data_IF_808423812516
#
_entry.id   IF_808423812516
#
_cell.length_a   1.000
_cell.length_b   1.000
_cell.length_c   1.000
_cell.angle_alpha   90.00
_cell.angle_beta   90.00
_cell.angle_gamma   90.00
#
_symmetry.space_group_name_H-M   'P 1'
#
loop_
_entity.id
_entity.type
_entity.pdbx_description
1 polymer ?
#
# COMPACT_ATOMS: atom_id res chain seq x y z
N UNK A 1 -18.65 39.48 -47.58
CA UNK A 1 -19.79 38.65 -46.64
C UNK A 1 -18.86 37.29 -46.12
N UNK A 2 -17.75 37.01 -46.71
CA UNK A 2 -16.95 35.64 -46.30
C UNK A 2 -15.73 35.42 -45.17
N UNK A 3 -15.32 36.66 -45.01
CA UNK A 3 -14.09 37.06 -44.25
C UNK A 3 -15.09 37.57 -42.54
N UNK A 4 -16.30 38.27 -42.55
CA UNK A 4 -16.78 38.16 -41.43
C UNK A 4 -17.49 36.95 -40.83
N UNK A 5 -17.95 35.59 -41.88
CA UNK A 5 -18.20 34.77 -41.11
C UNK A 5 -16.79 33.80 -40.44
N UNK A 6 -15.48 33.87 -40.86
CA UNK A 6 -14.48 32.83 -40.80
C UNK A 6 -14.53 33.75 -39.04
N UNK A 7 -14.41 35.08 -39.36
CA UNK A 7 -14.34 35.55 -37.75
C UNK A 7 -14.98 35.17 -36.12
N UNK A 8 -16.35 34.87 -36.76
CA UNK A 8 -16.83 34.21 -35.69
C UNK A 8 -17.08 32.62 -35.68
N UNK A 9 -16.43 32.25 -36.98
CA UNK A 9 -16.13 30.61 -36.53
C UNK A 9 -14.70 30.56 -35.18
N UNK A 10 -13.93 31.12 -35.69
CA UNK A 10 -12.66 31.31 -34.61
C UNK A 10 -13.00 32.04 -33.36
N UNK A 11 -13.62 33.00 -33.45
CA UNK A 11 -14.18 33.31 -32.02
C UNK A 11 -15.18 32.41 -30.73
N UNK A 12 -15.86 31.35 -31.32
CA UNK A 12 -16.93 30.73 -31.51
C UNK A 12 -15.41 29.16 -31.04
N UNK A 13 -14.39 28.68 -31.57
CA UNK A 13 -13.74 27.81 -31.48
C UNK A 13 -12.74 28.01 -29.77
N UNK A 14 -12.39 29.50 -29.55
CA UNK A 14 -11.57 29.77 -28.90
C UNK A 14 -12.47 29.60 -27.78
N UNK A 15 -13.74 30.20 -27.59
CA UNK A 15 -14.49 30.19 -26.70
C UNK A 15 -14.91 28.60 -25.82
N UNK A 16 -15.11 27.95 -26.98
CA UNK A 16 -15.21 26.45 -26.80
C UNK A 16 -13.99 25.79 -26.24
N UNK A 17 -12.56 26.09 -26.34
CA UNK A 17 -11.61 25.41 -25.81
C UNK A 17 -11.41 26.25 -24.80
N UNK A 18 -11.80 27.72 -24.36
CA UNK A 18 -11.66 28.30 -23.03
C UNK A 18 -12.21 27.92 -21.98
N UNK A 19 -13.44 27.43 -22.31
CA UNK A 19 -14.94 26.49 -21.27
C UNK A 19 -14.39 25.51 -21.06
N UNK A 20 -14.21 24.89 -22.16
CA UNK A 20 -13.49 23.08 -22.05
C UNK A 20 -12.44 23.20 -21.04
N UNK A 21 -11.44 24.07 -21.00
CA UNK A 21 -9.88 24.39 -20.62
C UNK A 21 -10.46 24.26 -19.22
N UNK A 22 -11.15 25.27 -18.69
CA UNK A 22 -11.58 25.58 -17.20
C UNK A 22 -12.85 24.87 -16.71
N UNK A 23 -13.88 24.02 -17.07
CA UNK A 23 -13.97 22.97 -16.41
C UNK A 23 -13.31 21.69 -16.60
N UNK A 24 -12.17 21.94 -17.46
CA UNK A 24 -10.84 20.40 -16.64
C UNK A 24 -10.55 20.98 -16.02
N UNK A 25 -9.87 22.47 -15.53
CA UNK A 25 -9.36 22.39 -14.56
C UNK A 25 -10.21 22.48 -13.03
N UNK A 26 -11.64 22.70 -13.31
CA UNK A 26 -11.93 22.74 -12.15
C UNK A 26 -12.82 21.30 -11.77
N UNK A 27 -12.48 20.52 -13.08
CA UNK A 27 -12.64 18.56 -12.20
C UNK A 27 -11.17 17.99 -11.64
N UNK A 28 -10.37 18.64 -11.78
CA UNK A 28 -9.12 18.70 -11.41
C UNK A 28 -9.11 18.25 -10.46
N UNK A 29 -9.66 17.52 -9.39
CA UNK A 29 -9.39 17.44 -7.66
C UNK A 29 -8.09 16.66 -7.37
N UNK A 30 -7.07 17.10 -6.79
CA UNK A 30 -5.98 16.48 -6.24
C UNK A 30 -6.15 15.12 -5.74
N UNK A 31 -6.13 13.95 -6.37
CA UNK A 31 -6.15 12.80 -6.09
C UNK A 31 -5.05 12.63 -4.33
N UNK A 32 -4.06 13.74 -4.53
CA UNK A 32 -3.16 13.69 -3.60
C UNK A 32 -3.40 14.03 -1.79
N UNK A 33 -4.37 14.84 -2.07
CA UNK A 33 -5.32 15.79 -1.11
C UNK A 33 -6.36 14.98 -0.54
N UNK A 34 -6.59 12.91 -0.89
CA UNK A 34 -7.50 12.39 -0.49
C UNK A 34 -6.66 11.22 -0.01
N UNK A 35 -5.11 11.53 -0.14
CA UNK A 35 -4.72 10.70 0.74
C UNK A 35 -4.63 10.47 2.39
N UNK A 36 -4.72 11.83 3.06
CA UNK A 36 -4.58 11.97 4.48
C UNK A 36 -6.12 11.54 4.73
N UNK A 37 -7.16 11.61 3.90
CA UNK A 37 -8.49 11.46 4.38
C UNK A 37 -8.54 9.90 4.45
N UNK A 38 -8.31 9.18 3.55
CA UNK A 38 -7.76 8.06 3.29
C UNK A 38 -7.01 7.00 4.33
N UNK A 39 -6.08 7.55 4.61
CA UNK A 39 -4.99 7.10 6.23
C UNK A 39 -5.97 7.49 7.16
N UNK A 40 -6.69 8.58 7.72
CA UNK A 40 -7.56 8.83 8.75
C UNK A 40 -8.73 7.51 8.88
N UNK A 41 -8.96 6.94 7.37
CA UNK A 41 -10.17 6.18 7.80
C UNK A 41 -9.73 4.62 7.74
N UNK A 42 -8.24 4.43 7.42
CA UNK A 42 -8.01 3.34 7.53
C UNK A 42 -7.38 3.14 8.80
N UNK A 43 -7.20 4.05 9.99
CA UNK A 43 -6.71 4.06 10.93
C UNK A 43 -7.60 4.01 11.79
N UNK A 44 -9.26 4.74 11.50
CA UNK A 44 -10.22 4.22 12.54
C UNK A 44 -10.52 2.41 12.00
N UNK A 45 -10.59 2.91 11.05
CA UNK A 45 -10.84 1.17 10.36
C UNK A 45 -10.00 0.22 11.30
N UNK A 46 -8.84 0.26 11.47
CA UNK A 46 -8.35 -0.73 12.36
C UNK A 46 -8.45 -0.46 13.66
N UNK A 47 -8.60 0.72 14.31
CA UNK A 47 -8.76 1.00 16.07
C UNK A 47 -10.00 -0.20 15.96
N UNK A 48 -11.37 0.56 15.25
CA UNK A 48 -12.42 -0.17 15.21
C UNK A 48 -12.20 -1.85 15.35
N UNK A 49 -11.72 -2.31 14.65
CA UNK A 49 -11.39 -3.59 14.61
C UNK A 49 -10.83 -4.38 15.93
N UNK A 50 -9.65 -3.58 16.27
CA UNK A 50 -8.73 -3.63 17.87
C UNK A 50 -10.05 -4.03 18.70
N UNK A 51 -10.92 -3.45 18.80
CA UNK A 51 -12.41 -2.79 19.85
C UNK A 51 -12.90 -4.19 19.50
N UNK A 52 -13.46 -4.25 18.34
CA UNK A 52 -13.65 -5.19 17.84
C UNK A 52 -13.19 -7.04 18.18
N UNK A 53 -11.44 -6.85 17.53
CA UNK A 53 -10.81 -8.21 18.64
C UNK A 53 -11.09 -8.62 20.00
N UNK A 54 -10.91 -7.28 21.21
CA UNK A 54 -11.16 -6.94 22.49
C UNK A 54 -12.62 -7.74 22.78
N UNK A 55 -13.35 -7.85 22.19
CA UNK A 55 -15.02 -8.30 22.34
C UNK A 55 -15.07 -9.25 21.64
N UNK A 56 -14.10 -10.13 21.05
CA UNK A 56 -13.94 -10.98 20.40
C UNK A 56 -13.86 -12.59 20.94
N UNK A 57 -13.72 -12.47 22.49
CA UNK A 57 -13.67 -13.47 23.40
C UNK A 57 -14.53 -14.86 23.54
N UNK A 58 -16.17 -14.49 23.02
CA UNK A 58 -16.75 -15.81 22.93
C UNK A 58 -17.45 -16.28 22.23
N UNK A 59 -17.29 -15.78 20.94
CA UNK A 59 -17.71 -16.14 19.12
C UNK A 59 -17.55 -15.68 18.27
N UNK A 60 -15.98 -16.17 17.32
CA UNK A 60 -15.03 -15.67 16.67
C UNK A 60 -16.09 -15.71 15.39
N UNK A 61 -16.57 -14.90 14.72
CA UNK A 61 -17.00 -14.89 13.27
C UNK A 61 -15.49 -14.42 12.59
N UNK A 62 -15.31 -15.72 11.80
CA UNK A 62 -13.47 -15.59 11.33
C UNK A 62 -14.08 -14.92 9.94
N UNK A 63 -15.40 -15.13 9.21
CA UNK A 63 -15.75 -14.99 8.35
C UNK A 63 -15.78 -13.04 7.87
N UNK A 64 -16.09 -12.83 9.02
CA UNK A 64 -16.27 -11.36 9.22
C UNK A 64 -14.92 -10.55 9.31
N UNK A 65 -13.81 -11.17 10.12
CA UNK A 65 -12.48 -11.16 10.47
C UNK A 65 -11.35 -10.96 9.18
N UNK A 66 -11.82 -11.62 8.11
CA UNK A 66 -11.44 -12.24 7.34
C UNK A 66 -11.62 -10.95 6.22
N UNK A 67 -12.99 -10.58 6.00
CA UNK A 67 -13.30 -10.00 5.38
C UNK A 67 -13.22 -8.32 5.44
N UNK A 68 -13.11 -7.92 6.77
CA UNK A 68 -12.66 -7.07 6.86
C UNK A 68 -10.91 -6.28 6.82
N UNK A 69 -10.28 -7.55 7.08
CA UNK A 69 -8.92 -7.14 7.47
C UNK A 69 -8.29 -6.62 5.55
N UNK A 70 -9.08 -7.88 4.93
CA UNK A 70 -8.78 -7.91 3.33
C UNK A 70 -9.05 -6.35 2.87
N UNK A 71 -10.18 -5.83 3.23
CA UNK A 71 -11.00 -4.35 2.85
C UNK A 71 -9.68 -3.25 3.16
N UNK A 72 -9.00 -3.46 4.47
CA UNK A 72 -8.00 -3.05 5.12
C UNK A 72 -6.50 -2.93 4.56
N UNK A 73 -5.77 -3.80 3.69
CA UNK A 73 -5.01 -4.42 3.07
C UNK A 73 -5.33 -4.05 1.96
N UNK A 74 -6.46 -3.97 0.79
CA UNK A 74 -6.81 -3.26 -0.12
C UNK A 74 -6.77 -1.54 -0.24
N UNK A 75 -7.26 -1.08 1.30
CA UNK A 75 -6.97 0.47 1.33
C UNK A 75 -5.72 1.35 1.13
N UNK A 76 -5.22 0.28 1.91
CA UNK A 76 -3.49 0.38 1.99
C UNK A 76 -2.66 0.36 0.88
N UNK A 77 -2.93 -1.05 0.11
CA UNK A 77 -2.28 -0.94 -0.77
C UNK A 77 -2.52 0.41 -2.07
N UNK A 78 -4.10 0.82 -2.23
CA UNK A 78 -4.43 1.80 -3.24
C UNK A 78 -3.46 3.23 -2.31
N UNK A 79 -3.00 3.67 -1.00
CA UNK A 79 -2.73 4.50 -0.05
C UNK A 79 -1.59 4.77 -0.90
N UNK A 80 -0.49 3.35 -0.49
CA UNK A 80 0.49 3.29 -1.09
C UNK A 80 0.76 3.89 -2.57
N UNK A 81 0.14 3.13 -3.13
CA UNK A 81 0.13 3.70 -5.00
C UNK A 81 0.18 4.95 -5.09
N UNK A 82 -0.73 6.23 -4.27
CA UNK A 82 -0.39 7.25 -4.22
C UNK A 82 0.67 7.90 -3.78
N UNK A 83 1.34 7.30 -2.81
CA UNK A 83 2.18 7.77 -1.77
C UNK A 83 3.61 7.52 -2.92
N UNK A 84 3.63 6.50 -3.41
CA UNK A 84 4.80 5.90 -4.39
C UNK A 84 5.06 6.82 -5.72
N UNK A 85 3.58 7.40 -5.90
CA UNK A 85 3.84 8.24 -6.95
C UNK A 85 5.09 9.73 -7.10
N UNK A 86 5.84 9.24 -8.03
CA UNK A 86 6.84 10.35 -8.30
C UNK A 86 6.75 11.78 -8.30
N UNK A 87 5.55 12.48 -8.68
CA UNK A 87 4.95 13.64 -8.40
C UNK A 87 4.57 13.96 -6.94
N UNK A 88 4.20 12.53 -5.97
CA UNK A 88 3.66 12.90 -4.56
C UNK A 88 4.25 13.81 -3.72
N UNK A 89 5.48 13.41 -3.69
CA UNK A 89 6.17 14.40 -2.90
C UNK A 89 6.17 15.94 -3.46
N UNK A 90 6.47 15.85 -4.51
CA UNK A 90 6.27 17.70 -4.81
C UNK A 90 4.93 18.09 -4.56
N UNK A 91 3.81 17.51 -4.76
CA UNK A 91 2.23 17.79 -4.88
C UNK A 91 2.05 18.22 -3.26
N UNK A 92 2.20 17.14 -2.53
CA UNK A 92 1.98 17.41 -1.12
C UNK A 92 3.33 18.26 -0.22
N UNK A 93 4.30 18.87 -0.34
CA UNK A 93 5.50 18.78 -0.31
C UNK A 93 6.10 18.87 0.74
N UNK A 94 7.14 18.53 1.14
CA UNK A 94 8.16 17.66 2.19
C UNK A 94 7.63 17.65 3.80
N UNK A 95 7.02 18.44 3.88
CA UNK A 95 6.10 18.37 5.33
C UNK A 95 5.48 17.12 5.41
N UNK A 96 4.38 17.33 4.88
CA UNK A 96 3.35 16.44 4.54
C UNK A 96 3.20 15.24 4.03
N UNK A 97 4.39 15.17 2.93
CA UNK A 97 4.81 13.69 1.93
C UNK A 97 5.15 12.95 3.31
N UNK A 98 6.27 13.66 4.05
CA UNK A 98 6.98 12.58 5.38
C UNK A 98 6.00 12.34 6.36
N UNK A 99 5.60 13.19 7.24
CA UNK A 99 4.36 12.88 7.58
C UNK A 99 3.32 11.39 7.57
N UNK A 100 2.77 11.38 6.10
CA UNK A 100 1.89 10.70 5.61
C UNK A 100 2.52 9.46 5.06
N UNK A 101 3.69 9.23 4.70
CA UNK A 101 4.53 8.18 4.53
C UNK A 101 4.78 7.73 5.95
N UNK A 102 5.48 8.46 7.28
CA UNK A 102 5.58 7.26 8.36
C UNK A 102 4.34 6.98 8.92
N UNK A 103 3.18 7.27 8.71
CA UNK A 103 1.09 7.13 9.27
C UNK A 103 1.37 5.79 8.76
N UNK A 104 1.68 6.08 7.23
CA UNK A 104 1.51 4.86 6.11
C UNK A 104 2.16 3.68 6.57
N UNK A 105 3.64 3.54 6.50
CA UNK A 105 4.26 2.68 7.23
C UNK A 105 3.95 2.08 8.61
N UNK A 106 3.73 3.00 9.72
CA UNK A 106 2.96 2.47 11.16
C UNK A 106 1.48 2.01 10.66
N UNK A 107 0.77 2.40 9.69
CA UNK A 107 -0.43 1.03 9.13
C UNK A 107 -0.39 -0.01 9.01
N UNK A 108 0.68 0.19 7.88
CA UNK A 108 0.83 -1.32 7.27
C UNK A 108 1.36 -2.24 8.58
N UNK A 109 2.62 -1.85 9.52
CA UNK A 109 2.87 -2.72 10.85
C UNK A 109 2.02 -2.87 11.51
N UNK A 110 1.02 -2.49 11.67
CA UNK A 110 0.04 -2.79 12.49
C UNK A 110 -0.75 -3.36 11.63
N UNK A 111 -1.25 -3.64 10.32
CA UNK A 111 -2.58 -4.51 9.83
C UNK A 111 -1.58 -5.70 9.60
N UNK A 112 -0.26 -6.05 9.38
CA UNK A 112 0.83 -6.72 9.44
C UNK A 112 0.59 -7.89 10.83
N UNK A 113 0.59 -7.42 11.85
CA UNK A 113 0.77 -7.95 13.08
C UNK A 113 -0.86 -8.21 13.33
N UNK A 114 -1.81 -7.59 12.96
CA UNK A 114 -2.93 -7.95 12.83
C UNK A 114 -3.77 -9.11 11.95
N UNK A 115 -2.99 -9.16 11.11
CA UNK A 115 -2.65 -10.47 9.95
C UNK A 115 -1.97 -11.80 10.89
N UNK A 116 -0.97 -11.36 11.69
CA UNK A 116 -0.32 -12.77 12.74
C UNK A 116 -1.05 -13.35 13.61
N UNK A 117 -2.24 -12.07 13.84
CA UNK A 117 -3.07 -12.50 15.15
C UNK A 117 -3.98 -13.26 14.58
N UNK A 118 -4.50 -13.09 13.31
CA UNK A 118 -5.68 -13.59 12.90
C UNK A 118 -5.40 -15.06 12.24
N UNK A 119 -4.16 -14.76 11.95
CA UNK A 119 -3.44 -16.54 11.23
C UNK A 119 -3.56 -17.46 12.33
N UNK A 120 -3.39 -17.04 13.20
CA UNK A 120 -3.16 -18.49 14.83
C UNK A 120 -4.86 -18.30 15.06
N UNK A 121 -5.72 -17.57 14.70
CA UNK A 121 -7.09 -17.67 15.54
C UNK A 121 -8.20 -17.98 14.01
N UNK A 122 -8.02 -17.45 13.16
CA UNK A 122 -8.90 -17.95 12.45
C UNK A 122 -8.41 -18.83 10.59
N UNK A 123 -7.17 -19.58 11.08
CA UNK A 123 -6.40 -20.08 9.71
C UNK A 123 -6.34 -19.18 8.20
N UNK A 124 -5.73 -18.44 8.32
CA UNK A 124 -5.86 -17.79 6.92
C UNK A 124 -5.28 -18.35 6.12
N UNK A 125 -5.75 -18.46 4.64
CA UNK A 125 -5.65 -19.05 3.42
C UNK A 125 -4.43 -17.90 2.74
N UNK A 126 -3.46 -17.12 3.28
CA UNK A 126 -2.75 -16.61 2.72
C UNK A 126 -1.50 -16.27 3.18
N UNK A 127 -0.12 -16.27 2.12
CA UNK A 127 1.01 -16.22 2.86
C UNK A 127 1.47 -14.70 3.34
N UNK A 128 1.61 -14.39 4.48
CA UNK A 128 2.09 -12.78 4.49
C UNK A 128 3.88 -12.88 4.44
N UNK A 129 3.48 -11.61 3.49
CA UNK A 129 4.88 -11.55 3.26
C UNK A 129 5.47 -9.76 3.62
N UNK A 130 6.88 -9.60 4.80
CA UNK A 130 6.40 -8.35 5.19
C UNK A 130 7.99 -7.96 4.80
N UNK A 131 8.15 -7.21 3.52
CA UNK A 131 8.93 -6.75 2.23
C UNK A 131 10.11 -4.86 2.86
N UNK A 132 10.79 -5.48 3.51
CA UNK A 132 11.99 -4.67 3.36
C UNK A 132 12.62 -4.16 2.01
N UNK A 133 12.19 -2.83 1.90
CA UNK A 133 13.30 -2.57 0.60
C UNK A 133 14.11 -1.12 1.04
N UNK A 134 14.69 -0.40 0.22
CA UNK A 134 15.45 1.08 -0.07
C UNK A 134 15.53 1.18 -1.37
N UNK A 135 15.03 2.60 -1.04
CA UNK A 135 14.94 3.84 -2.44
C UNK A 135 15.77 3.75 -3.60
N UNK A 136 16.78 3.34 -3.28
CA UNK A 136 17.76 3.67 -4.00
C UNK A 136 18.57 2.28 -4.38
N UNK A 137 18.14 1.25 -3.85
CA UNK A 137 18.71 -0.35 -4.17
C UNK A 137 17.80 -0.72 -5.36
N UNK A 138 18.67 -1.26 -6.58
CA UNK A 138 18.39 -1.82 -7.57
C UNK A 138 17.36 -3.28 -7.23
N UNK A 139 17.86 -4.07 -6.48
CA UNK A 139 17.88 -5.05 -5.67
C UNK A 139 16.01 -5.12 -5.09
N UNK A 140 15.82 -3.96 -4.76
CA UNK A 140 14.64 -3.94 -3.90
C UNK A 140 14.04 -3.81 -5.17
N UNK A 141 13.93 -2.75 -6.10
CA UNK A 141 13.26 -2.55 -7.05
C UNK A 141 12.81 -4.04 -7.92
N UNK A 142 14.28 -4.55 -8.28
CA UNK A 142 13.96 -6.13 -8.46
C UNK A 142 12.82 -6.66 -7.80
N UNK A 143 12.82 -7.57 -6.49
CA UNK A 143 12.05 -7.80 -5.62
C UNK A 143 10.94 -7.46 -5.44
N UNK A 144 10.56 -6.08 -5.74
CA UNK A 144 8.88 -5.36 -5.67
C UNK A 144 8.40 -6.34 -7.05
N UNK A 145 8.95 -5.98 -7.92
CA UNK A 145 8.54 -6.59 -9.28
C UNK A 145 8.54 -8.14 -9.39
N UNK A 146 9.33 -8.78 -8.15
CA UNK A 146 9.19 -10.74 -8.42
C UNK A 146 7.50 -10.24 -7.66
N UNK A 147 7.77 -9.81 -6.22
CA UNK A 147 6.50 -9.51 -5.61
C UNK A 147 4.86 -9.18 -6.32
N UNK A 148 5.27 -8.03 -6.96
CA UNK A 148 3.85 -8.06 -7.93
C UNK A 148 3.72 -8.74 -8.66
N UNK A 149 4.25 -9.80 -9.36
CA UNK A 149 4.04 -10.78 -10.42
C UNK A 149 3.67 -12.10 -9.28
N UNK A 150 3.84 -12.46 -8.84
CA UNK A 150 3.64 -13.24 -7.85
C UNK A 150 1.68 -13.10 -6.98
N UNK A 151 1.57 -11.75 -6.80
CA UNK A 151 0.24 -11.31 -5.77
C UNK A 151 -0.73 -11.65 -7.11
N UNK A 152 -0.15 -11.96 -8.58
CA UNK A 152 -1.34 -11.99 -9.61
C UNK A 152 -1.18 -13.63 -9.35
N UNK A 153 -0.63 -14.36 -8.71
CA UNK A 153 -0.42 -15.93 -8.99
C UNK A 153 -1.07 -16.97 -7.82
N UNK A 154 -0.64 -16.29 -6.70
CA UNK A 154 -0.65 -16.76 -5.14
C UNK A 154 -1.40 -15.75 -4.23
N UNK A 155 -2.17 -16.51 -3.33
CA UNK A 155 -3.35 -15.59 -2.35
C UNK A 155 -2.01 -14.46 -1.25
N UNK A 156 -1.25 -13.76 -1.82
CA UNK A 156 0.43 -13.61 -1.17
C UNK A 156 -0.30 -12.53 -1.05
N UNK A 157 -0.18 -11.58 0.19
CA UNK A 157 -0.29 -9.78 0.89
C UNK A 157 1.21 -9.99 1.52
N UNK A 158 1.52 -8.65 0.57
CA UNK A 158 2.89 -7.82 1.04
C UNK A 158 2.45 -6.60 1.38
N UNK A 159 3.28 -6.46 2.49
CA UNK A 159 3.21 -5.04 3.21
C UNK A 159 4.74 -4.60 2.73
N UNK A 160 5.25 -3.85 2.20
CA UNK A 160 6.35 -2.91 1.55
C UNK A 160 6.64 -2.23 2.76
N UNK A 161 7.86 -2.10 3.22
CA UNK A 161 8.13 -0.84 4.16
C UNK A 161 9.44 -0.73 3.95
N UNK A 162 9.70 0.35 3.59
CA UNK A 162 11.02 1.19 3.93
C UNK A 162 11.93 1.32 4.51
N UNK A 163 12.84 0.53 4.73
CA UNK A 163 14.59 0.21 5.86
C UNK A 163 14.95 1.44 6.24
N UNK A 164 15.17 1.56 7.28
CA UNK A 164 15.57 3.00 8.10
C UNK A 164 15.09 3.99 7.86
N UNK A 165 13.67 3.85 7.50
CA UNK A 165 12.85 5.19 7.08
C UNK A 165 12.74 6.59 7.92
N UNK A 166 12.08 6.15 9.43
CA UNK A 166 11.63 6.34 10.63
C UNK A 166 12.39 5.83 11.88
N UNK A 167 12.95 6.71 12.94
CA UNK A 167 13.67 5.53 14.09
C UNK A 167 12.47 5.09 14.95
N UNK A 168 11.05 5.83 14.55
CA UNK A 168 10.12 5.39 15.66
C UNK A 168 9.49 3.90 14.58
N UNK A 169 9.80 3.72 13.65
CA UNK A 169 9.26 2.57 12.58
C UNK A 169 10.98 1.39 13.25
N UNK A 170 11.98 1.44 13.68
CA UNK A 170 13.19 0.58 13.69
C UNK A 170 12.83 -0.26 14.58
N UNK A 171 11.55 -0.42 15.40
CA UNK A 171 11.66 -1.81 16.48
C UNK A 171 10.93 -3.21 15.59
N UNK A 172 10.45 -2.92 14.50
CA UNK A 172 10.15 -3.84 14.13
C UNK A 172 11.04 -4.42 12.96
N UNK A 173 12.31 -3.48 12.68
CA UNK A 173 13.49 -3.70 11.67
C UNK A 173 14.58 -5.05 12.73
N UNK A 174 14.47 -4.13 14.15
CA UNK A 174 15.37 -5.05 15.27
C UNK A 174 14.54 -6.70 15.59
N UNK A 175 13.12 -6.02 15.66
CA UNK A 175 12.66 -7.37 16.28
C UNK A 175 12.67 -8.79 15.32
N UNK A 176 12.77 -8.13 13.76
CA UNK A 176 13.46 -9.03 12.98
C UNK A 176 15.12 -9.29 12.68
N UNK A 177 15.47 -8.56 13.09
CA UNK A 177 17.06 -8.70 13.12
C UNK A 177 17.45 -8.19 12.06
N UNK A 178 16.55 -7.36 10.95
CA UNK A 178 16.78 -6.68 10.00
C UNK A 178 18.21 -5.89 9.64
N UNK A 179 19.33 -6.16 8.62
CA UNK A 179 20.51 -5.48 8.57
C UNK A 179 20.92 -4.85 7.12
N UNK A 180 19.96 -5.71 6.30
CA UNK A 180 20.33 -5.54 4.74
C UNK A 180 19.08 -5.00 3.73
N UNK A 181 19.40 -4.89 2.78
CA UNK A 181 18.11 -4.88 2.24
C UNK A 181 18.45 -5.34 0.41
N UNK A 182 17.37 -5.35 -0.65
CA UNK A 182 15.92 -6.30 0.50
C UNK A 182 16.19 -6.94 1.01
N UNK A 183 15.15 -7.49 2.40
CA UNK A 183 14.86 -8.43 2.77
C UNK A 183 13.10 -8.95 2.85
N UNK A 184 12.80 -10.23 3.01
CA UNK A 184 11.49 -10.57 3.76
C UNK A 184 11.70 -10.84 4.53
N UNK A 185 10.18 -10.94 5.35
CA UNK A 185 9.96 -11.79 6.50
C UNK A 185 8.36 -12.61 5.80
N UNK A 186 8.84 -14.45 5.74
CA UNK A 186 7.92 -14.93 5.45
C UNK A 186 6.67 -15.56 6.39
N UNK A 187 5.67 -15.14 6.50
CA UNK A 187 4.85 -16.18 7.53
C UNK A 187 4.96 -15.51 9.34
N UNK A 188 5.32 -14.06 9.22
CA UNK A 188 5.55 -13.58 10.43
C UNK A 188 6.92 -14.10 11.25
N UNK A 189 7.75 -15.29 10.64
CA UNK A 189 8.88 -16.25 11.30
C UNK A 189 9.90 -16.30 10.22
N UNK A 190 9.50 -16.38 8.91
CA UNK A 190 11.07 -16.71 8.54
C UNK A 190 11.74 -15.34 7.60
N UNK A 191 12.84 -14.88 7.85
CA UNK A 191 13.59 -14.14 7.70
C UNK A 191 14.39 -14.62 6.19
N UNK A 192 14.29 -13.93 5.48
CA UNK A 192 15.66 -14.15 3.71
C UNK A 192 16.20 -12.80 3.80
N UNK A 193 17.38 -12.93 3.91
CA UNK A 193 17.97 -11.65 3.65
C UNK A 193 18.59 -11.61 2.06
N UNK A 194 18.73 -10.81 1.49
CA UNK A 194 18.40 -10.15 0.37
C UNK A 194 17.76 -10.41 -0.83
N UNK A 195 18.13 -10.26 -2.00
CA UNK A 195 17.14 -10.52 -3.16
C UNK A 195 16.58 -12.31 -3.45
N UNK A 196 15.61 -12.37 -3.97
CA UNK A 196 14.77 -13.69 -3.82
C UNK A 196 14.76 -13.92 -4.89
N UNK A 197 14.77 -15.34 -5.47
CA UNK A 197 14.84 -15.45 -6.86
C UNK A 197 12.82 -16.22 -6.96
N UNK A 198 12.63 -15.53 -8.01
CA UNK A 198 10.83 -16.17 -7.97
C UNK A 198 10.86 -17.25 -7.74
N UNK A 199 11.58 -18.53 -8.39
CA UNK A 199 11.65 -19.98 -8.00
C UNK A 199 11.53 -20.40 -6.53
N UNK A 200 12.07 -19.87 -5.84
CA UNK A 200 12.58 -19.87 -4.48
C UNK A 200 11.53 -19.39 -3.73
N UNK A 201 10.71 -18.78 -4.08
CA UNK A 201 9.52 -18.15 -3.38
C UNK A 201 8.27 -19.16 -3.67
N UNK A 202 8.29 -19.14 -5.08
CA UNK A 202 7.43 -20.57 -5.49
C UNK A 202 7.42 -21.47 -4.50
N UNK A 203 8.40 -22.34 -4.54
CA UNK A 203 8.54 -23.37 -4.05
C UNK A 203 7.97 -23.66 -2.48
N UNK A 204 8.39 -22.05 -1.68
CA UNK A 204 7.50 -21.79 -0.30
C UNK A 204 6.27 -21.96 -0.48
N UNK A 205 5.33 -20.93 -1.27
CA UNK A 205 4.49 -20.75 -1.66
C UNK A 205 3.77 -21.94 -1.91
N UNK A 206 4.06 -23.47 -2.32
CA UNK A 206 3.63 -24.61 -2.61
C UNK A 206 3.52 -25.38 -1.58
N UNK A 207 4.59 -25.16 -0.68
CA UNK A 207 5.30 -25.91 -0.05
C UNK A 207 3.91 -25.78 1.67
N UNK A 208 3.54 -24.29 1.45
CA UNK A 208 2.78 -23.96 2.50
C UNK A 208 0.96 -24.47 2.43
N UNK A 209 0.70 -24.30 0.50
CA UNK A 209 -0.16 -25.14 0.48
C UNK A 209 -0.80 -26.39 0.41
N UNK A 210 0.10 -26.70 0.78
CA UNK A 210 -0.21 -28.41 0.96
C UNK A 210 -0.21 -29.23 2.75
N UNK A 211 0.20 -28.14 3.69
CA UNK A 211 -0.01 -28.26 4.96
C UNK A 211 -1.64 -27.88 5.42
#
# INVERSE_FOLDING_TARGET
MVFQKISYFLIAVILSFLAGSFLGASLMRDPISDVASQLRQSELSTESYLLEQELITESTNCDFARTRIKQHSDALYLIGKRLEAEDAREQLGEQDYTYLKQKFHLLQIRTYTLYRTLSKKCDLQHTVILFYFGQSNNESAEQGKVLDSLVLEYPIIVFAIEYNYDNKLSFLEEYYAITTVPSLVLDFEKVLPGKQDRNTLIRYLEHDNQA
#
